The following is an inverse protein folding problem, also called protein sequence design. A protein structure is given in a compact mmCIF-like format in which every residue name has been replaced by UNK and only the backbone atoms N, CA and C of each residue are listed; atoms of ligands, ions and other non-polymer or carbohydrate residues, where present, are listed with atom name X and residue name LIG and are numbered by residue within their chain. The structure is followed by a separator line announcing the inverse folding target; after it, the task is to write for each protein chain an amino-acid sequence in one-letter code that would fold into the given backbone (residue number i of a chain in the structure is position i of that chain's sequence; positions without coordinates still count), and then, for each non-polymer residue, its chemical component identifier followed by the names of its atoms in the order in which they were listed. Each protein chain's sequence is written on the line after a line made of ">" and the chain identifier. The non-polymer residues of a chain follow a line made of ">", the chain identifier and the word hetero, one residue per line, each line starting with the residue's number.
data_IF_488035787574
#
_entry.id   IF_488035787574
#
_cell.length_a   1.000
_cell.length_b   1.000
_cell.length_c   1.000
_cell.angle_alpha   90.00
_cell.angle_beta   90.00
_cell.angle_gamma   90.00
#
_symmetry.space_group_name_H-M   'P 1'
#
loop_
_entity.id
_entity.type
_entity.pdbx_description
1 polymer ?
#
# COMPACT_ATOMS: atom_id res chain seq x y z
N UNK A 1 6.87 -16.65 -7.93
CA UNK A 1 5.81 -17.07 -8.75
C UNK A 1 5.11 -15.92 -9.00
N UNK A 2 4.90 -16.20 -10.38
CA UNK A 2 4.74 -15.20 -11.68
C UNK A 2 2.80 -14.98 -11.78
N UNK A 3 2.81 -13.56 -11.67
CA UNK A 3 1.56 -12.99 -11.43
C UNK A 3 1.01 -13.77 -12.98
N UNK A 4 -0.30 -14.06 -12.97
CA UNK A 4 -0.64 -14.59 -14.38
C UNK A 4 -1.99 -13.18 -14.58
N UNK A 5 -2.23 -13.05 -16.34
CA UNK A 5 -3.02 -11.88 -16.56
C UNK A 5 -4.50 -12.07 -15.77
N UNK A 6 -5.00 -13.20 -15.28
CA UNK A 6 -6.14 -13.00 -14.85
C UNK A 6 -6.07 -12.48 -13.36
N UNK A 7 -5.00 -12.90 -12.63
CA UNK A 7 -4.95 -11.98 -11.70
C UNK A 7 -4.21 -10.69 -11.65
N UNK A 8 -3.85 -10.31 -12.52
CA UNK A 8 -2.98 -8.65 -13.19
C UNK A 8 -4.49 -7.80 -13.34
N UNK A 9 -5.48 -8.44 -13.78
CA UNK A 9 -6.74 -7.92 -14.08
C UNK A 9 -7.55 -7.93 -13.47
N UNK A 10 -7.76 -8.76 -12.22
CA UNK A 10 -8.10 -8.89 -10.65
C UNK A 10 -7.49 -7.40 -9.92
N UNK A 11 -6.14 -7.33 -10.27
CA UNK A 11 -6.05 -6.08 -9.09
C UNK A 11 -6.09 -4.94 -9.75
N UNK A 12 -5.98 -4.89 -11.31
CA UNK A 12 -6.50 -3.93 -11.74
C UNK A 12 -7.67 -3.14 -11.56
N UNK A 13 -8.77 -4.13 -11.35
CA UNK A 13 -10.65 -3.84 -11.24
C UNK A 13 -10.16 -3.48 -9.74
N UNK A 14 -9.90 -4.32 -9.37
CA UNK A 14 -9.30 -3.73 -7.31
C UNK A 14 -9.08 -1.99 -7.08
N UNK A 15 -8.12 -1.70 -7.84
CA UNK A 15 -7.33 -0.83 -7.56
C UNK A 15 -8.28 0.63 -8.18
N UNK A 16 -9.42 0.54 -9.71
CA UNK A 16 -10.93 1.06 -9.83
C UNK A 16 -11.65 1.10 -8.86
N UNK A 17 -11.98 0.88 -7.91
CA UNK A 17 -12.85 0.43 -6.97
C UNK A 17 -12.57 1.36 -6.24
N UNK A 18 -11.23 1.16 -5.72
CA UNK A 18 -10.50 1.70 -4.87
C UNK A 18 -9.85 3.28 -5.19
N UNK A 19 -9.81 3.63 -6.27
CA UNK A 19 -9.82 4.95 -7.11
C UNK A 19 -10.94 5.84 -7.09
N UNK A 20 -12.16 5.24 -7.33
CA UNK A 20 -13.19 5.67 -7.02
C UNK A 20 -13.42 6.13 -5.61
N UNK A 21 -13.46 5.46 -5.04
CA UNK A 21 -13.46 6.03 -3.44
C UNK A 21 -12.06 6.49 -2.54
N UNK A 22 -11.11 7.02 -3.02
CA UNK A 22 -9.59 6.92 -2.47
C UNK A 22 -9.77 7.78 -1.16
N UNK A 23 -10.92 9.09 -0.75
CA UNK A 23 -10.70 9.81 0.21
C UNK A 23 -11.20 8.66 1.75
N UNK A 24 -12.33 7.50 0.98
CA UNK A 24 -12.86 6.75 2.05
C UNK A 24 -11.75 5.68 2.24
N UNK A 25 -11.50 5.05 1.10
CA UNK A 25 -10.60 3.93 1.07
C UNK A 25 -9.14 4.19 2.08
N UNK A 26 -8.90 4.99 1.96
CA UNK A 26 -7.55 5.80 2.74
C UNK A 26 -7.50 6.19 3.80
N UNK A 27 -8.91 6.45 4.51
CA UNK A 27 -9.31 6.82 6.03
C UNK A 27 -9.60 5.26 6.52
N UNK A 28 -10.29 4.25 6.16
CA UNK A 28 -10.16 2.89 6.42
C UNK A 28 -8.88 2.39 6.56
N UNK A 29 -8.23 2.44 5.35
CA UNK A 29 -6.87 2.14 5.95
C UNK A 29 -5.97 2.47 6.76
N UNK A 30 -5.99 3.82 7.24
CA UNK A 30 -5.25 4.29 8.16
C UNK A 30 -6.09 4.05 9.48
N UNK A 31 -6.74 3.80 9.62
CA UNK A 31 -8.15 3.41 10.55
C UNK A 31 -7.77 1.82 10.80
N UNK A 32 -7.64 1.15 10.19
CA UNK A 32 -7.18 -0.35 10.17
C UNK A 32 -5.76 -0.41 10.76
N UNK A 33 -4.57 0.35 10.05
CA UNK A 33 -3.44 -0.03 10.10
C UNK A 33 -3.03 0.45 11.65
N UNK A 34 -3.67 1.63 12.02
CA UNK A 34 -3.28 1.98 13.57
C UNK A 34 -4.22 1.16 14.47
N UNK A 35 -5.03 0.65 14.06
CA UNK A 35 -6.05 -0.75 14.72
C UNK A 35 -5.27 -1.86 15.31
N UNK A 36 -4.46 -2.28 14.01
CA UNK A 36 -3.41 -3.89 14.05
C UNK A 36 -2.55 -2.94 14.85
N UNK A 37 -1.38 -1.95 14.77
CA UNK A 37 -0.82 -1.24 15.32
C UNK A 37 -0.89 0.11 15.60
N UNK A 38 -1.41 0.14 17.19
CA UNK A 38 -1.27 1.69 17.52
C UNK A 38 0.07 2.47 17.55
N UNK A 39 1.24 2.07 17.85
CA UNK A 39 2.39 2.42 17.82
C UNK A 39 3.16 3.02 16.17
N UNK A 40 2.25 2.49 15.17
CA UNK A 40 2.27 2.80 13.83
C UNK A 40 2.10 4.94 13.91
N UNK A 41 1.16 5.27 14.47
CA UNK A 41 0.88 6.88 14.17
C UNK A 41 2.09 7.76 14.63
N UNK A 42 3.09 7.43 15.43
CA UNK A 42 4.47 7.73 15.85
C UNK A 42 5.44 8.08 14.48
N UNK A 43 4.86 7.37 13.83
CA UNK A 43 6.00 7.02 12.06
C UNK A 43 4.86 7.88 11.49
N UNK A 44 3.73 8.31 11.42
CA UNK A 44 3.01 9.36 10.49
C UNK A 44 2.87 10.91 11.20
N UNK A 45 3.93 11.51 11.42
CA UNK A 45 3.74 12.91 12.08
C UNK A 45 3.50 14.36 11.07
N UNK A 46 2.63 13.65 9.96
CA UNK A 46 2.21 14.55 8.49
C UNK A 46 0.97 14.52 8.83
N UNK A 47 0.60 15.36 7.62
CA UNK A 47 -0.94 15.41 7.25
C UNK A 47 -1.01 13.91 6.75
N UNK A 48 -2.33 13.23 7.34
CA UNK A 48 -2.43 11.74 6.70
C UNK A 48 -3.49 12.10 5.12
N UNK A 49 -3.66 13.18 4.73
CA UNK A 49 -4.49 13.51 3.64
C UNK A 49 -3.06 13.28 2.72
N UNK A 50 -1.86 14.13 2.83
CA UNK A 50 -1.07 14.00 2.16
C UNK A 50 -0.62 12.34 2.15
N UNK A 51 -0.64 11.80 3.21
CA UNK A 51 0.11 10.30 2.73
C UNK A 51 -1.25 9.30 2.34
N UNK A 52 -2.45 9.92 2.41
CA UNK A 52 -3.49 9.36 1.20
C UNK A 52 -2.81 9.29 0.10
N UNK A 53 -2.86 10.13 -0.75
CA UNK A 53 -1.85 10.56 -1.98
C UNK A 53 -0.58 9.76 -2.21
N UNK A 54 0.16 9.68 -1.79
CA UNK A 54 1.74 8.86 -1.18
C UNK A 54 1.18 6.80 -1.64
N UNK A 55 0.51 6.66 -0.80
CA UNK A 55 0.32 5.35 -0.58
C UNK A 55 -0.33 4.83 -1.97
N UNK A 56 -1.07 5.75 -2.30
CA UNK A 56 -2.04 5.28 -3.65
C UNK A 56 -1.30 5.34 -4.91
N UNK A 57 -0.35 6.06 -4.45
CA UNK A 57 0.79 6.77 -6.00
C UNK A 57 1.71 5.11 -5.94
N UNK A 58 1.85 4.90 -4.48
CA UNK A 58 3.04 3.42 -4.69
C UNK A 58 2.34 2.61 -4.55
N UNK A 59 0.95 2.36 -4.73
CA UNK A 59 0.48 1.13 -5.28
C UNK A 59 -0.01 1.17 -6.67
N UNK A 60 -0.14 2.24 -6.89
CA UNK A 60 -0.30 2.69 -8.81
C UNK A 60 0.37 2.25 -9.36
N UNK A 61 1.49 2.58 -8.82
CA UNK A 61 2.69 2.20 -9.31
C UNK A 61 3.78 0.83 -9.44
N UNK A 62 3.46 0.38 -8.18
CA UNK A 62 3.82 -1.18 -8.19
C UNK A 62 2.78 -2.06 -9.22
N UNK A 63 1.57 -1.49 -9.07
CA UNK A 63 0.57 -2.02 -10.07
C UNK A 63 1.04 -2.21 -11.64
N UNK A 64 1.36 -0.65 -11.85
CA UNK A 64 2.06 -0.55 -13.03
C UNK A 64 2.66 -1.36 -13.70
N UNK A 65 4.02 -1.76 -12.33
CA UNK A 65 5.16 -2.62 -13.34
C UNK A 65 5.46 -3.74 -12.71
N UNK A 66 3.98 -4.12 -12.31
CA UNK A 66 4.03 -5.87 -11.88
C UNK A 66 4.56 -6.66 -12.78
N UNK A 67 4.20 -6.18 -13.73
CA UNK A 67 4.72 -7.23 -14.83
C UNK A 67 6.00 -7.72 -15.46
N UNK A 68 6.98 -6.78 -15.12
CA UNK A 68 8.05 -6.51 -15.12
C UNK A 68 9.04 -6.82 -14.04
N UNK A 69 9.47 -7.75 -13.34
CA UNK A 69 9.56 -7.85 -11.70
C UNK A 69 11.09 -7.41 -11.69
N UNK A 70 11.92 -7.31 -12.25
CA UNK A 70 13.02 -6.36 -12.14
C UNK A 70 12.79 -5.01 -12.25
N UNK A 71 11.96 -4.27 -13.30
CA UNK A 71 11.64 -2.91 -12.66
C UNK A 71 10.87 -2.95 -11.70
N UNK A 72 9.86 -3.88 -11.05
CA UNK A 72 9.30 -3.53 -10.15
C UNK A 72 10.31 -3.49 -8.86
N UNK A 73 11.54 -4.69 -8.60
CA UNK A 73 12.10 -4.84 -7.75
C UNK A 73 13.12 -3.59 -7.64
N UNK A 74 13.39 -2.70 -8.43
CA UNK A 74 14.63 -2.01 -8.41
C UNK A 74 13.85 -0.57 -8.11
N UNK A 75 12.12 -0.79 -8.35
CA UNK A 75 11.49 0.59 -7.24
C UNK A 75 11.65 0.64 -6.62
N UNK A 76 10.90 -1.02 -5.79
CA UNK A 76 10.61 -1.39 -4.23
C UNK A 76 12.18 -1.13 -3.51
N UNK A 77 13.19 -0.99 -4.30
CA UNK A 77 14.23 -1.19 -3.35
C UNK A 77 14.89 0.42 -2.67
N UNK A 78 14.46 1.37 -3.38
CA UNK A 78 14.55 2.49 -3.50
C UNK A 78 13.27 2.59 -2.14
N UNK A 79 12.35 2.23 -2.24
CA UNK A 79 11.20 2.65 -1.63
C UNK A 79 11.87 2.20 -0.42
N UNK A 80 11.66 0.87 -0.21
CA UNK A 80 12.49 0.16 1.03
C UNK A 80 13.49 0.66 2.25
N UNK A 81 14.67 1.38 1.03
CA UNK A 81 15.87 1.93 1.84
C UNK A 81 15.13 2.87 2.59
N UNK A 82 14.34 3.83 1.79
CA UNK A 82 13.22 4.69 2.90
C UNK A 82 12.21 4.70 4.00
N UNK A 83 11.82 3.28 3.90
CA UNK A 83 11.48 3.24 4.94
C UNK A 83 11.85 2.85 6.30
N UNK A 84 13.34 1.87 5.89
CA UNK A 84 14.12 1.86 6.86
C UNK A 84 14.53 3.14 7.48
N UNK A 85 14.69 4.19 6.83
CA UNK A 85 15.24 5.45 7.48
C UNK A 85 14.10 6.03 7.86
N UNK A 86 12.59 5.54 8.33
CA UNK A 86 11.32 5.84 8.98
C UNK A 86 11.43 4.96 9.99
N UNK A 87 12.49 3.98 10.05
CA UNK A 87 12.25 2.88 11.20
C UNK A 87 11.46 1.86 11.09
N UNK A 88 10.58 1.94 10.08
CA UNK A 88 10.11 0.34 9.86
C UNK A 88 10.71 -0.95 10.18
N UNK A 89 10.35 -2.01 10.34
CA UNK A 89 11.13 -3.12 10.33
C UNK A 89 10.53 -4.37 9.38
N UNK A 90 11.25 -5.26 9.30
CA UNK A 90 10.56 -6.28 8.62
C UNK A 90 8.63 -7.42 8.92
N UNK A 91 8.66 -7.32 10.27
CA UNK A 91 7.29 -7.44 10.73
C UNK A 91 6.52 -6.42 10.38
N UNK A 92 6.54 -5.08 9.81
CA UNK A 92 5.83 -4.07 9.88
C UNK A 92 5.10 -4.28 8.59
N UNK A 93 5.68 -4.82 7.83
CA UNK A 93 5.10 -5.16 5.95
C UNK A 93 3.74 -6.11 6.26
N UNK A 94 4.08 -7.36 6.75
CA UNK A 94 3.22 -7.89 6.85
C UNK A 94 1.87 -7.15 7.38
N UNK A 95 1.61 -6.33 8.60
CA UNK A 95 0.82 -5.82 9.06
C UNK A 95 -0.25 -4.59 8.46
N UNK A 96 0.93 -4.56 7.37
CA UNK A 96 0.75 -2.79 6.82
C UNK A 96 -0.05 -4.03 5.51
N UNK A 97 0.02 -4.78 5.05
CA UNK A 97 -0.50 -5.79 4.08
C UNK A 97 -1.81 -6.22 4.66
N UNK A 98 -1.88 -6.79 5.92
CA UNK A 98 -3.48 -6.89 6.50
C UNK A 98 -4.30 -5.63 6.49
N UNK A 99 -3.71 -4.72 6.61
CA UNK A 99 -4.94 -3.21 6.61
C UNK A 99 -4.79 -2.98 5.36
N UNK A 100 -4.20 -3.65 4.21
CA UNK A 100 -4.45 -3.25 3.20
C UNK A 100 -6.11 -4.06 2.55
N UNK A 101 -5.39 -5.17 2.41
CA UNK A 101 -6.31 -6.59 2.88
C UNK A 101 -7.90 -6.21 3.22
N UNK A 102 -7.76 -5.97 4.53
CA UNK A 102 -9.05 -5.61 5.45
C UNK A 102 -9.50 -3.99 4.53
N UNK A 103 -8.91 -3.36 4.16
CA UNK A 103 -9.29 -2.03 3.78
C UNK A 103 -10.36 -2.59 1.68
N UNK A 104 -9.80 -3.42 1.46
CA UNK A 104 -10.11 -4.15 0.31
C UNK A 104 -11.31 -4.53 0.71
N UNK A 105 -11.72 -5.39 1.56
CA UNK A 105 -13.02 -6.38 2.04
C UNK A 105 -14.02 -5.12 2.31
N UNK A 106 -13.85 -4.29 2.22
CA UNK A 106 -14.52 -2.88 2.37
C UNK A 106 -15.22 -2.15 1.47
N UNK A 107 -14.18 -2.13 -0.50
CA UNK A 107 -14.86 -1.92 -1.33
C UNK A 107 -16.04 -2.21 -2.31
#
# INVERSE_FOLDING_TARGET
>A
MAITEDQLDLLRASMRLVNARRPLMSAIFYEKLFEIEPGFRQLFSGNLREQTDKVMFALGAVLGQIHDVEACRDMTRDLAIRHVGYGVKDGDYAKAGDAVLATLARC
#
